data_IF_144050160215
#
_entry.id   IF_144050160215
#
_cell.length_a   1.000
_cell.length_b   1.000
_cell.length_c   1.000
_cell.angle_alpha   90.00
_cell.angle_beta   90.00
_cell.angle_gamma   90.00
#
_symmetry.space_group_name_H-M   'P 1'
#
loop_
_entity.id
_entity.type
_entity.pdbx_description
1 polymer ?
#
# COMPACT_ATOMS: atom_id res chain seq x y z
N UNK A 1 -0.35 -21.14 3.38
CA UNK A 1 -0.56 -19.74 3.81
C UNK A 1 -0.94 -18.29 2.60
N UNK A 2 -1.88 -17.44 3.18
CA UNK A 2 -2.26 -16.87 2.43
C UNK A 2 -0.94 -15.86 2.26
N UNK A 3 -0.81 -15.58 0.86
CA UNK A 3 -0.01 -14.38 0.27
C UNK A 3 -0.76 -13.09 0.21
N UNK A 4 -0.86 -11.76 1.36
CA UNK A 4 -1.35 -10.86 1.69
C UNK A 4 -1.08 -9.57 0.20
N UNK A 5 -1.89 -9.00 -0.57
CA UNK A 5 -1.83 -8.16 -1.73
C UNK A 5 -1.37 -7.03 -1.61
N UNK A 6 -0.34 -6.67 -2.13
CA UNK A 6 -0.49 -5.10 -1.94
C UNK A 6 -1.57 -4.21 -1.88
N UNK A 7 -1.72 -3.09 -1.21
CA UNK A 7 -2.59 -2.30 -1.28
C UNK A 7 -2.76 -1.45 -2.41
N UNK A 8 -1.91 -1.22 -3.36
CA UNK A 8 -1.24 -0.39 -4.62
C UNK A 8 -2.37 -1.61 -5.56
N UNK A 9 -2.50 -2.51 -5.36
CA UNK A 9 -3.11 -3.83 -6.64
C UNK A 9 -4.37 -3.67 -6.61
N UNK A 10 -5.09 -3.10 -5.50
CA UNK A 10 -6.26 -3.18 -4.97
C UNK A 10 -6.77 -1.81 -5.84
N UNK A 11 -6.01 -0.58 -5.99
CA UNK A 11 -6.27 0.64 -6.36
C UNK A 11 -6.47 0.55 -7.94
N UNK A 12 -5.04 -0.52 -8.38
CA UNK A 12 -5.03 -0.09 -9.77
C UNK A 12 -6.13 -1.25 -10.86
N UNK A 13 -6.66 -2.33 -10.14
CA UNK A 13 -7.65 -3.61 -10.42
C UNK A 13 -8.71 -2.92 -10.46
N UNK A 14 -8.54 -2.29 -9.16
CA UNK A 14 -10.49 -2.09 -8.95
C UNK A 14 -10.86 -0.45 -8.43
N UNK A 15 -10.17 0.35 -8.42
CA UNK A 15 -10.53 1.26 -8.27
C UNK A 15 -10.42 2.16 -9.34
N UNK A 16 -9.71 2.14 -9.64
CA UNK A 16 -9.09 3.23 -10.90
C UNK A 16 -10.25 2.66 -11.64
N UNK A 17 -10.80 1.77 -11.98
CA UNK A 17 -11.86 1.29 -13.71
C UNK A 17 -12.73 1.51 -12.61
N UNK A 18 -13.26 1.74 -11.61
CA UNK A 18 -14.42 1.92 -10.65
C UNK A 18 -14.73 2.97 -10.87
N UNK A 19 -13.70 4.23 -10.51
CA UNK A 19 -14.32 5.40 -10.89
C UNK A 19 -13.95 6.23 -11.97
N UNK A 20 -13.15 5.58 -12.88
CA UNK A 20 -13.17 6.25 -14.23
C UNK A 20 -12.06 6.79 -14.48
N UNK A 21 -11.30 6.51 -13.65
CA UNK A 21 -10.00 7.44 -13.63
C UNK A 21 -8.58 7.04 -14.02
N UNK A 22 -7.84 7.47 -14.88
CA UNK A 22 -6.47 7.14 -15.61
C UNK A 22 -5.44 7.55 -13.29
N UNK A 23 -4.31 7.00 -14.08
CA UNK A 23 -3.45 7.25 -12.91
C UNK A 23 -2.75 9.05 -12.70
N UNK A 24 -2.83 9.43 -14.04
CA UNK A 24 -2.66 10.92 -13.76
C UNK A 24 -3.46 11.48 -13.09
N UNK A 25 -5.00 11.11 -13.85
CA UNK A 25 -6.20 12.24 -13.14
C UNK A 25 -6.61 11.77 -11.79
N UNK A 26 -6.35 10.70 -11.21
CA UNK A 26 -5.98 10.72 -10.00
C UNK A 26 -4.96 11.21 -9.46
N UNK A 27 -3.92 10.82 -9.50
CA UNK A 27 -2.65 11.67 -8.82
C UNK A 27 -3.21 13.54 -8.91
N UNK A 28 -3.43 14.01 -10.05
CA UNK A 28 -3.69 15.17 -10.06
C UNK A 28 -5.18 15.86 -8.70
N UNK A 29 -6.13 14.60 -8.99
CA UNK A 29 -7.36 15.02 -8.17
C UNK A 29 -6.79 14.90 -6.28
N UNK A 30 -6.08 14.06 -6.18
CA UNK A 30 -5.54 14.23 -4.92
C UNK A 30 -4.07 15.27 -4.81
N UNK A 31 -3.09 15.95 -5.31
CA UNK A 31 -2.44 16.74 -5.72
C UNK A 31 -1.29 16.03 -5.11
N UNK A 32 -1.09 14.85 -5.72
CA UNK A 32 0.21 13.91 -5.22
C UNK A 32 1.41 13.77 -6.75
N UNK A 33 2.24 13.34 -6.10
CA UNK A 33 2.98 12.98 -7.46
C UNK A 33 2.90 11.34 -8.23
N UNK A 34 2.24 11.79 -10.03
CA UNK A 34 1.71 11.16 -10.75
C UNK A 34 3.12 9.77 -10.46
N UNK A 35 4.58 10.31 -10.65
CA UNK A 35 5.19 9.15 -10.78
C UNK A 35 5.60 8.06 -9.13
N UNK A 36 5.28 9.10 -8.11
CA UNK A 36 5.28 8.58 -6.63
C UNK A 36 3.94 7.40 -6.58
N UNK A 37 2.80 8.20 -7.27
CA UNK A 37 1.47 6.91 -6.98
C UNK A 37 1.88 5.99 -8.01
N UNK A 38 2.02 6.00 -9.17
CA UNK A 38 2.14 4.96 -10.42
C UNK A 38 3.28 3.97 -9.86
N UNK A 39 4.35 4.40 -8.47
CA UNK A 39 5.41 3.29 -7.97
C UNK A 39 4.46 2.11 -6.81
N UNK A 40 3.42 3.06 -6.32
CA UNK A 40 3.00 2.60 -5.16
C UNK A 40 1.54 1.23 -5.83
N UNK A 41 0.94 1.92 -6.95
CA UNK A 41 0.19 1.35 -7.97
C UNK A 41 0.88 -0.16 -8.04
N UNK A 42 1.90 -0.06 -8.73
CA UNK A 42 2.54 -1.19 -9.16
C UNK A 42 3.50 -2.20 -8.14
N UNK A 43 3.28 -1.47 -6.67
CA UNK A 43 3.69 -2.40 -5.51
C UNK A 43 4.88 -2.03 -5.41
N UNK A 44 6.02 -1.22 -5.92
CA UNK A 44 7.17 -1.22 -6.15
C UNK A 44 7.59 0.17 -5.12
N UNK A 45 6.19 0.39 -4.19
CA UNK A 45 6.58 1.31 -2.69
C UNK A 45 5.68 1.36 -2.17
N UNK A 46 5.81 1.55 -1.03
CA UNK A 46 4.75 1.29 0.47
C UNK A 46 4.08 2.59 0.24
N UNK A 47 2.48 2.31 -0.01
CA UNK A 47 1.74 3.42 0.94
C UNK A 47 2.13 3.96 1.71
N UNK A 48 2.39 5.58 2.32
CA UNK A 48 2.42 6.65 2.68
C UNK A 48 1.08 6.33 3.40
N UNK A 49 1.80 7.22 4.85
CA UNK A 49 0.03 8.03 5.52
C UNK A 49 -0.51 9.01 4.83
N UNK A 50 0.57 9.48 3.95
CA UNK A 50 0.31 10.67 3.86
C UNK A 50 -0.75 10.51 2.41
N UNK A 51 -0.61 9.62 1.64
CA UNK A 51 -1.52 9.10 0.33
C UNK A 51 -2.38 8.52 0.67
N UNK A 52 -2.38 7.47 2.45
CA UNK A 52 -3.47 6.65 2.21
C UNK A 52 -4.99 7.97 3.14
N UNK A 53 -4.14 8.97 3.76
CA UNK A 53 -5.18 9.67 4.26
C UNK A 53 -5.55 10.63 3.16
N UNK A 54 -5.25 11.06 1.94
CA UNK A 54 -5.66 11.46 0.55
C UNK A 54 -6.66 10.53 0.02
N UNK A 55 -6.20 9.50 -0.14
CA UNK A 55 -7.35 8.54 -0.57
C UNK A 55 -8.60 8.48 0.33
N UNK A 56 -8.57 8.52 1.70
CA UNK A 56 -9.62 8.88 2.68
C UNK A 56 -10.66 9.72 2.33
N UNK A 57 -9.73 11.08 1.98
CA UNK A 57 -10.34 12.45 2.25
C UNK A 57 -11.08 12.56 1.01
N UNK A 58 -10.50 11.53 -0.29
CA UNK A 58 -10.83 11.52 -1.63
C UNK A 58 -12.16 10.28 -1.63
N UNK A 59 -12.59 9.99 -0.43
CA UNK A 59 -13.79 8.55 -0.45
C UNK A 59 -13.50 7.25 -0.85
N UNK A 60 -12.28 7.49 -1.35
CA UNK A 60 -11.92 5.92 -1.96
C UNK A 60 -11.24 4.81 -1.10
N UNK A 61 -11.68 4.97 0.24
CA UNK A 61 -11.48 4.23 1.30
C UNK A 61 -10.56 4.90 2.53
N UNK A 62 -10.76 4.16 3.87
CA UNK A 62 -10.12 4.27 4.86
C UNK A 62 -8.51 3.82 4.74
N UNK A 63 -8.14 5.45 4.89
CA UNK A 63 -6.44 5.58 5.56
C UNK A 63 -6.29 4.38 6.41
N UNK A 64 -6.98 4.17 7.74
CA UNK A 64 -5.90 2.67 8.20
C UNK A 64 -6.37 1.40 8.22
N UNK A 65 -7.44 1.14 6.72
CA UNK A 65 -7.16 -0.06 6.00
C UNK A 65 -6.36 0.03 5.13
N UNK A 66 -5.89 0.61 4.36
CA UNK A 66 -4.68 1.13 3.82
C UNK A 66 -3.41 0.50 4.16
N UNK A 67 -3.29 0.84 5.37
CA UNK A 67 -1.59 1.10 6.32
C UNK A 67 -1.69 -0.48 6.99
N UNK A 68 -2.96 -0.84 7.11
CA UNK A 68 -3.03 -2.45 7.36
C UNK A 68 -2.90 -3.15 6.61
N UNK A 69 -3.15 -2.92 5.62
CA UNK A 69 -2.55 -4.12 4.38
C UNK A 69 -1.47 -3.64 3.83
N UNK A 70 -0.76 -2.78 3.95
CA UNK A 70 0.67 -2.44 3.66
C UNK A 70 1.30 -3.26 4.39
N UNK A 71 1.30 -2.96 5.80
CA UNK A 71 2.04 -3.75 7.03
C UNK A 71 1.82 -5.29 6.88
N UNK A 72 0.39 -5.78 6.35
CA UNK A 72 0.69 -7.33 6.36
C UNK A 72 1.26 -7.60 5.28
N UNK A 73 1.15 -6.62 4.18
CA UNK A 73 2.05 -7.12 3.00
C UNK A 73 4.00 -7.11 3.37
N UNK A 74 4.19 -6.15 3.61
CA UNK A 74 5.72 -5.87 4.53
C UNK A 74 5.91 -6.45 5.47
N UNK A 75 5.32 -7.27 6.58
CA UNK A 75 5.50 -8.46 7.59
C UNK A 75 5.28 -9.81 6.96
N UNK A 76 4.53 -9.85 5.75
CA UNK A 76 4.80 -11.28 5.05
C UNK A 76 5.88 -11.26 3.79
N UNK A 77 6.45 -10.10 3.15
CA UNK A 77 7.90 -9.96 2.97
C UNK A 77 9.13 -10.34 3.62
N UNK A 78 8.81 -9.46 4.97
CA UNK A 78 9.65 -9.51 5.61
C UNK A 78 9.62 -11.28 6.32
N UNK A 79 9.05 -11.90 6.45
CA UNK A 79 9.04 -13.30 7.02
C UNK A 79 9.66 -14.42 6.15
N UNK A 80 9.44 -13.89 4.71
CA UNK A 80 9.85 -15.07 3.91
C UNK A 80 11.16 -14.52 3.36
N UNK A 81 12.09 -13.61 3.39
CA UNK A 81 13.53 -13.14 3.31
C UNK A 81 14.40 -14.39 4.38
N UNK A 82 15.41 -14.62 3.51
CA UNK A 82 16.40 -15.05 4.75
C UNK A 82 16.87 -14.04 5.78
N UNK A 83 16.84 -14.71 6.87
CA UNK A 83 17.32 -14.31 8.06
C UNK A 83 18.49 -14.51 8.75
N UNK A 84 20.09 -13.77 9.68
CA UNK A 84 20.62 -14.78 10.10
C UNK A 84 20.06 -15.41 11.18
N UNK A 85 20.89 -16.21 11.99
CA UNK A 85 20.07 -16.83 12.97
C UNK A 85 19.88 -15.91 14.11
N UNK A 86 18.60 -15.83 14.94
CA UNK A 86 18.28 -14.42 15.87
C UNK A 86 18.62 -15.30 17.19
N UNK A 87 19.26 -15.35 17.91
CA UNK A 87 18.99 -15.99 19.23
C UNK A 87 17.58 -15.33 20.16
N UNK A 88 16.81 -15.99 20.71
CA UNK A 88 15.89 -16.03 21.53
C UNK A 88 16.71 -14.92 23.06
N UNK A 89 16.24 -13.68 23.08
CA UNK A 89 16.66 -12.62 24.11
C UNK A 89 15.18 -13.21 25.62
N UNK A 90 15.84 -13.93 26.72
CA UNK A 90 14.99 -13.89 28.03
C UNK A 90 15.08 -12.87 28.90
N UNK A 91 13.72 -12.48 29.29
CA UNK A 91 13.99 -11.09 30.23
C UNK A 91 12.30 -11.57 30.99
N UNK A 92 12.33 -11.26 32.04
CA UNK A 92 12.03 -11.35 32.98
C UNK A 92 10.29 -10.52 33.37
#
# INVERSE_FOLDING_TARGET
MHNPPHPGEALREDVLPAIGMSVSSLARHLGYSRGQLSTVLNGHAAISADLAYRLELAGLGSARQYLAEQAAYDLWQAAYREHPPIERLAFA
#
